data_IF_785543645516
#
_entry.id   IF_785543645516
#
_cell.length_a   1.000
_cell.length_b   1.000
_cell.length_c   1.000
_cell.angle_alpha   90.00
_cell.angle_beta   90.00
_cell.angle_gamma   90.00
#
_symmetry.space_group_name_H-M   'P 1'
#
loop_
_entity.id
_entity.type
_entity.pdbx_description
1 polymer ?
#
# COMPACT_ATOMS: atom_id res chain seq x y z
N UNK A 1 21.12 -30.62 36.64
CA UNK A 1 19.46 -30.84 36.23
C UNK A 1 19.81 -30.11 34.53
N UNK A 2 20.03 -30.90 33.94
CA UNK A 2 20.26 -29.93 31.95
C UNK A 2 18.72 -29.40 31.88
N UNK A 3 17.90 -28.23 32.27
CA UNK A 3 16.91 -27.75 31.79
C UNK A 3 16.67 -28.24 30.25
N UNK A 4 15.85 -28.80 29.81
CA UNK A 4 15.26 -29.44 28.81
C UNK A 4 15.38 -27.71 27.98
N UNK A 5 15.56 -27.07 27.25
CA UNK A 5 15.18 -25.31 26.41
C UNK A 5 14.89 -26.39 25.15
N UNK A 6 13.63 -26.13 25.15
CA UNK A 6 12.92 -26.64 23.73
C UNK A 6 13.23 -25.31 22.99
N UNK A 7 14.20 -25.98 21.80
CA UNK A 7 14.66 -25.39 20.84
C UNK A 7 13.22 -25.13 19.99
N UNK A 8 12.26 -25.70 20.20
CA UNK A 8 11.26 -25.13 19.19
C UNK A 8 10.07 -24.90 19.75
N UNK A 9 8.72 -23.59 19.58
CA UNK A 9 7.37 -23.53 20.31
C UNK A 9 6.62 -23.23 19.58
N UNK A 10 5.51 -23.71 19.93
CA UNK A 10 3.71 -23.53 18.82
C UNK A 10 3.86 -21.97 18.67
N UNK A 11 3.84 -21.20 17.64
CA UNK A 11 3.46 -19.76 17.75
C UNK A 11 2.01 -19.92 17.97
N UNK A 12 1.02 -18.43 18.30
CA UNK A 12 -0.77 -18.59 18.22
C UNK A 12 -1.19 -19.13 17.97
N UNK A 13 -2.93 -19.63 18.15
CA UNK A 13 -3.34 -20.55 17.32
C UNK A 13 -4.02 -19.92 15.74
N UNK A 14 -3.71 -18.16 15.90
CA UNK A 14 -4.48 -17.71 15.23
C UNK A 14 -2.82 -17.80 13.93
N UNK A 15 -2.01 -18.55 13.74
CA UNK A 15 -0.86 -18.33 13.08
C UNK A 15 -0.85 -19.78 12.73
N UNK A 16 -1.76 -20.69 12.97
CA UNK A 16 -1.73 -22.11 12.48
C UNK A 16 -2.96 -22.16 11.45
N UNK A 17 -2.69 -23.08 10.86
CA UNK A 17 -4.15 -23.46 9.59
C UNK A 17 -4.08 -24.81 9.11
N UNK A 18 -5.43 -25.03 8.34
CA UNK A 18 -5.52 -26.89 8.31
C UNK A 18 -4.26 -27.30 7.27
N UNK A 19 -3.60 -26.85 6.71
CA UNK A 19 -2.21 -26.61 5.46
C UNK A 19 -0.93 -25.91 6.23
N UNK A 20 -0.82 -25.81 7.45
CA UNK A 20 0.50 -24.81 7.84
C UNK A 20 -0.04 -24.90 9.12
N UNK A 21 1.10 -25.21 10.21
CA UNK A 21 1.56 -25.87 11.20
C UNK A 21 3.30 -24.75 11.41
N UNK A 22 2.72 -23.66 12.23
CA UNK A 22 3.87 -22.62 12.53
C UNK A 22 4.75 -22.52 14.05
N UNK A 23 5.97 -22.84 14.16
CA UNK A 23 6.32 -22.50 15.46
C UNK A 23 7.64 -21.23 15.61
N UNK A 24 7.93 -20.70 16.79
CA UNK A 24 8.80 -20.27 16.84
C UNK A 24 10.59 -20.86 17.01
N UNK A 25 11.77 -20.72 16.48
CA UNK A 25 12.15 -21.27 16.41
C UNK A 25 13.76 -20.54 17.32
N UNK A 26 14.49 -20.79 18.57
CA UNK A 26 15.03 -20.50 18.59
C UNK A 26 17.17 -20.05 17.75
N UNK A 27 16.83 -18.60 17.79
CA UNK A 27 18.31 -18.33 16.59
C UNK A 27 19.40 -18.56 16.88
N UNK A 28 19.98 -19.13 15.63
CA UNK A 28 20.94 -19.82 15.92
C UNK A 28 20.84 -21.44 15.23
N UNK A 29 20.06 -22.47 15.83
CA UNK A 29 19.78 -23.78 16.08
C UNK A 29 19.10 -24.25 14.44
N UNK A 30 17.94 -23.08 13.77
CA UNK A 30 17.00 -22.98 12.49
C UNK A 30 17.73 -24.03 11.22
N UNK A 31 19.01 -24.24 10.88
CA UNK A 31 19.55 -25.14 9.91
C UNK A 31 19.70 -26.30 10.41
N UNK A 32 20.34 -27.05 11.77
CA UNK A 32 19.95 -28.12 12.62
C UNK A 32 18.75 -28.14 12.44
N UNK A 33 17.62 -27.78 12.86
CA UNK A 33 16.17 -28.08 13.38
C UNK A 33 15.35 -28.13 11.97
N UNK A 34 15.71 -27.55 10.99
CA UNK A 34 15.34 -27.33 9.85
C UNK A 34 15.30 -29.30 9.04
N UNK A 35 16.61 -29.33 9.66
CA UNK A 35 17.02 -31.04 8.43
C UNK A 35 16.92 -31.93 9.64
N UNK A 36 17.02 -31.78 11.11
CA UNK A 36 16.21 -33.13 11.32
C UNK A 36 15.02 -33.09 11.23
N UNK A 37 14.30 -31.93 11.17
CA UNK A 37 12.25 -32.32 10.93
C UNK A 37 12.24 -32.62 9.60
N UNK A 38 12.81 -32.39 8.91
CA UNK A 38 12.49 -32.42 7.01
C UNK A 38 12.98 -34.51 7.25
N UNK A 39 13.81 -34.31 8.02
CA UNK A 39 14.33 -35.92 7.87
C UNK A 39 13.26 -36.83 8.30
N UNK A 40 13.10 -36.45 9.75
CA UNK A 40 11.54 -36.73 10.46
C UNK A 40 10.20 -36.94 9.92
N UNK A 41 9.98 -35.91 9.25
CA UNK A 41 8.72 -35.58 8.34
C UNK A 41 8.82 -36.72 6.85
N UNK A 42 9.51 -36.58 6.28
CA UNK A 42 9.78 -37.31 5.12
C UNK A 42 10.07 -38.89 5.50
N UNK A 43 10.72 -39.52 6.46
CA UNK A 43 10.40 -40.48 6.96
C UNK A 43 8.78 -41.51 7.30
N UNK A 44 7.99 -40.32 7.98
CA UNK A 44 6.57 -40.51 8.13
C UNK A 44 5.85 -40.58 6.92
N UNK A 45 6.31 -40.39 5.89
CA UNK A 45 6.03 -40.50 4.28
C UNK A 45 5.29 -38.86 4.01
N UNK A 46 5.51 -37.34 4.82
CA UNK A 46 4.46 -36.81 4.52
C UNK A 46 5.59 -36.23 3.22
N UNK A 47 4.74 -35.14 2.49
CA UNK A 47 5.33 -34.45 1.71
C UNK A 47 5.23 -33.25 1.93
N UNK A 48 6.48 -32.64 2.77
CA UNK A 48 6.60 -31.29 3.32
C UNK A 48 7.49 -30.70 2.68
N UNK A 49 7.30 -29.27 2.88
CA UNK A 49 8.50 -28.37 3.35
C UNK A 49 8.55 -27.33 4.52
N UNK A 50 9.66 -27.05 4.60
CA UNK A 50 9.74 -26.20 5.90
C UNK A 50 10.65 -24.74 5.85
N UNK A 51 9.78 -24.01 6.11
CA UNK A 51 10.28 -22.51 6.00
C UNK A 51 10.41 -21.56 6.85
N UNK A 52 11.83 -20.81 6.96
CA UNK A 52 12.09 -20.25 7.91
C UNK A 52 12.39 -19.26 7.26
N UNK A 53 11.60 -17.93 8.29
CA UNK A 53 11.90 -16.62 8.05
C UNK A 53 11.63 -15.64 8.78
N UNK A 54 12.10 -14.44 8.86
CA UNK A 54 12.07 -13.46 10.03
C UNK A 54 13.21 -13.60 10.93
N UNK A 55 13.98 -14.22 11.00
CA UNK A 55 15.05 -14.75 12.17
C UNK A 55 14.48 -15.82 13.34
N UNK A 56 13.19 -15.96 13.13
CA UNK A 56 12.42 -16.68 14.50
C UNK A 56 11.49 -18.10 13.68
N UNK A 57 10.45 -17.74 12.59
CA UNK A 57 9.15 -17.99 12.38
C UNK A 57 9.95 -19.32 11.22
N UNK A 58 9.19 -20.51 11.56
CA UNK A 58 9.78 -21.73 11.09
C UNK A 58 8.24 -22.49 10.88
N UNK A 59 8.11 -22.07 9.07
CA UNK A 59 6.33 -23.09 9.01
C UNK A 59 6.44 -24.35 8.50
N UNK A 60 5.81 -25.33 8.75
CA UNK A 60 5.54 -26.70 7.71
C UNK A 60 4.13 -26.13 6.71
N UNK A 61 4.56 -27.12 6.02
CA UNK A 61 3.67 -26.38 4.72
C UNK A 61 4.01 -28.13 4.22
N UNK A 62 2.70 -28.47 3.20
CA UNK A 62 2.24 -29.40 2.33
C UNK A 62 3.61 -28.80 1.00
N UNK A 63 3.82 -29.52 0.22
CA UNK A 63 5.35 -29.21 -0.23
C UNK A 63 4.84 -28.08 -1.47
N UNK A 64 3.73 -28.33 -2.13
CA UNK A 64 2.81 -27.59 -3.49
C UNK A 64 2.40 -26.59 -2.30
N UNK A 65 2.68 -26.20 -1.49
CA UNK A 65 2.20 -24.46 -0.87
C UNK A 65 2.87 -23.72 -0.93
N UNK A 66 2.87 -22.67 -0.37
CA UNK A 66 4.08 -21.49 -0.55
C UNK A 66 3.67 -20.50 -1.52
N UNK A 67 4.20 -19.21 -1.28
CA UNK A 67 4.42 -17.70 -2.15
C UNK A 67 4.85 -18.51 -3.38
N UNK A 68 5.64 -18.92 -3.95
CA UNK A 68 6.27 -19.94 -4.70
C UNK A 68 5.13 -20.22 -5.68
N UNK A 69 4.64 -21.54 -5.21
CA UNK A 69 3.36 -22.34 -5.70
C UNK A 69 2.40 -21.26 -6.04
N UNK A 70 1.80 -20.81 -4.99
CA UNK A 70 0.69 -20.07 -5.36
C UNK A 70 0.74 -19.15 -6.60
N UNK A 71 1.81 -18.17 -6.64
CA UNK A 71 2.48 -17.34 -7.83
C UNK A 71 2.09 -18.18 -8.75
N UNK A 72 3.00 -19.45 -9.15
CA UNK A 72 2.98 -20.43 -10.49
C UNK A 72 1.46 -20.96 -10.61
N UNK A 73 0.42 -21.05 -9.51
CA UNK A 73 -0.76 -21.17 -10.07
C UNK A 73 -1.46 -20.15 -10.43
N UNK A 74 -1.44 -19.11 -9.94
CA UNK A 74 -1.92 -18.01 -10.73
C UNK A 74 -1.71 -17.72 -11.89
N UNK A 75 -0.31 -17.47 -12.06
CA UNK A 75 0.41 -17.29 -13.71
C UNK A 75 -0.16 -18.17 -14.51
N UNK A 76 -0.43 -19.63 -14.11
CA UNK A 76 -1.16 -20.76 -14.68
C UNK A 76 -2.56 -20.41 -15.17
N UNK A 77 -2.73 -20.04 -14.19
CA UNK A 77 -4.70 -19.89 -14.73
C UNK A 77 -4.61 -18.20 -15.34
N UNK A 78 -4.34 -17.49 -15.42
CA UNK A 78 -4.14 -16.16 -15.86
C UNK A 78 -4.21 -16.68 -17.59
N UNK A 79 -2.72 -17.26 -17.36
CA UNK A 79 -2.35 -17.97 -18.69
C UNK A 79 -4.22 -18.22 -19.33
N UNK A 80 -3.99 -19.21 -18.65
CA UNK A 80 -5.50 -20.04 -18.94
C UNK A 80 -6.84 -19.27 -19.00
N UNK A 81 -6.86 -18.21 -19.02
CA UNK A 81 -7.66 -17.19 -18.81
C UNK A 81 -7.69 -16.25 -20.39
N UNK A 82 -6.43 -16.16 -20.88
CA UNK A 82 -5.70 -15.22 -22.08
C UNK A 82 -5.76 -13.88 -21.06
N UNK A 83 -5.00 -14.16 -20.09
CA UNK A 83 -5.01 -12.91 -19.19
C UNK A 83 -3.47 -12.61 -18.26
N UNK A 84 -2.57 -13.23 -18.61
CA UNK A 84 -1.20 -13.39 -18.42
C UNK A 84 -0.65 -11.96 -18.47
N UNK A 85 -0.55 -11.24 -16.99
CA UNK A 85 0.39 -10.16 -16.74
C UNK A 85 1.39 -10.11 -17.75
N UNK A 86 1.96 -9.11 -18.44
CA UNK A 86 2.65 -8.63 -19.63
C UNK A 86 4.17 -8.49 -18.56
N UNK A 87 4.27 -8.34 -17.28
CA UNK A 87 5.09 -7.74 -16.23
C UNK A 87 4.72 -8.78 -15.03
N UNK A 88 5.50 -8.86 -14.13
CA UNK A 88 5.40 -9.67 -12.62
C UNK A 88 6.36 -9.01 -11.63
N UNK A 89 6.37 -8.12 -11.11
CA UNK A 89 7.26 -8.20 -9.70
C UNK A 89 6.88 -8.84 -8.51
N UNK A 90 8.09 -9.59 -8.34
CA UNK A 90 7.81 -10.33 -7.12
C UNK A 90 8.70 -8.99 -5.60
N UNK A 91 8.43 -8.81 -4.36
CA UNK A 91 9.19 -8.15 -3.95
C UNK A 91 9.28 -8.98 -2.34
N UNK A 92 10.26 -9.26 -1.59
CA UNK A 92 10.64 -10.43 -0.72
C UNK A 92 11.04 -9.36 0.27
N UNK A 93 10.92 -9.75 1.34
CA UNK A 93 11.82 -9.11 2.69
C UNK A 93 12.33 -10.37 3.85
N UNK A 94 11.92 -11.64 3.61
CA UNK A 94 12.45 -13.08 4.65
C UNK A 94 12.33 -13.74 3.85
N UNK A 95 12.83 -15.05 4.37
CA UNK A 95 13.11 -16.57 3.87
C UNK A 95 11.76 -17.27 3.08
N UNK A 96 10.17 -16.27 3.51
CA UNK A 96 9.10 -17.32 3.15
C UNK A 96 9.15 -16.45 1.40
N UNK A 97 9.30 -15.48 0.75
CA UNK A 97 9.50 -15.06 -0.15
C UNK A 97 10.62 -15.56 -1.27
N UNK A 98 11.20 -16.28 -0.70
CA UNK A 98 12.40 -16.94 -1.69
C UNK A 98 12.13 -17.76 -3.12
N UNK A 99 10.87 -18.89 -2.54
CA UNK A 99 10.54 -19.32 -3.55
C UNK A 99 9.66 -18.13 -4.59
N UNK A 100 9.22 -17.40 -4.71
CA UNK A 100 8.61 -16.45 -5.06
C UNK A 100 9.66 -16.13 -6.52
N UNK A 101 11.17 -15.88 -5.85
CA UNK A 101 12.30 -15.92 -7.30
C UNK A 101 12.53 -16.27 -7.93
N UNK A 102 12.15 -17.70 -7.82
CA UNK A 102 12.22 -18.96 -8.60
C UNK A 102 11.33 -19.63 -9.63
N UNK A 103 10.51 -18.35 -9.40
CA UNK A 103 9.28 -18.73 -10.43
C UNK A 103 9.32 -17.87 -12.18
N UNK A 104 9.45 -18.48 -13.07
CA UNK A 104 9.80 -17.95 -14.21
C UNK A 104 9.01 -16.59 -14.99
N UNK A 105 9.93 -16.22 -15.18
CA UNK A 105 9.39 -14.59 -16.07
C UNK A 105 8.52 -13.45 -15.07
N UNK A 106 9.18 -13.23 -13.96
CA UNK A 106 9.36 -12.71 -12.91
C UNK A 106 10.46 -11.84 -12.89
N UNK A 107 10.32 -10.52 -12.55
CA UNK A 107 10.98 -9.82 -12.01
C UNK A 107 11.24 -9.42 -10.34
N UNK A 108 12.41 -9.40 -9.69
CA UNK A 108 12.28 -9.46 -8.33
C UNK A 108 13.46 -8.37 -7.71
N UNK A 109 12.43 -7.81 -6.51
CA UNK A 109 13.50 -7.28 -5.70
C UNK A 109 13.51 -7.58 -4.02
N UNK A 110 14.46 -7.99 -3.91
CA UNK A 110 14.95 -7.85 -2.08
C UNK A 110 14.71 -6.43 -1.71
N UNK A 111 14.42 -5.80 -0.82
CA UNK A 111 13.99 -4.39 -0.06
C UNK A 111 15.01 -4.62 0.67
N UNK A 112 15.93 -3.65 1.06
CA UNK A 112 17.17 -3.33 2.10
C UNK A 112 17.10 -3.77 3.24
N UNK A 113 15.71 -3.87 3.62
CA UNK A 113 15.36 -3.81 5.14
C UNK A 113 15.05 -5.65 5.18
N UNK A 114 15.60 -6.81 4.07
CA UNK A 114 15.43 -7.56 4.09
C UNK A 114 16.22 -8.79 5.05
N UNK A 115 15.72 -9.50 6.01
CA UNK A 115 15.98 -10.22 7.10
C UNK A 115 17.34 -11.04 6.50
N UNK A 116 18.17 -11.85 6.71
CA UNK A 116 19.35 -12.19 7.12
C UNK A 116 19.07 -13.41 6.02
N UNK A 117 18.48 -14.02 6.38
CA UNK A 117 17.90 -15.78 5.56
C UNK A 117 17.62 -15.48 3.77
N UNK A 118 17.17 -14.23 3.80
CA UNK A 118 16.55 -14.07 2.48
C UNK A 118 18.13 -13.31 1.72
N UNK A 119 18.62 -12.32 2.16
CA UNK A 119 19.92 -12.01 1.90
C UNK A 119 21.10 -12.86 1.59
N UNK A 120 21.34 -14.08 2.44
CA UNK A 120 22.12 -14.95 2.01
C UNK A 120 21.09 -16.21 0.94
N UNK A 121 20.43 -16.17 0.86
CA UNK A 121 19.27 -16.96 -0.63
C UNK A 121 19.84 -15.89 -2.10
N UNK A 122 19.69 -14.59 -1.58
CA UNK A 122 20.01 -13.85 -2.66
C UNK A 122 21.46 -13.68 -3.24
N UNK A 123 22.63 -13.50 -2.36
CA UNK A 123 24.20 -14.33 -2.48
C UNK A 123 24.26 -15.32 -3.33
N UNK A 124 23.68 -16.31 -3.07
CA UNK A 124 23.76 -17.90 -3.28
C UNK A 124 22.87 -18.03 -4.25
N UNK A 125 22.19 -17.38 -5.03
CA UNK A 125 21.00 -17.94 -5.92
C UNK A 125 20.75 -16.63 -7.39
N UNK A 126 21.03 -15.45 -6.78
CA UNK A 126 20.78 -14.20 -7.59
C UNK A 126 21.82 -13.32 -7.72
N UNK A 127 22.55 -13.22 -7.46
CA UNK A 127 23.93 -12.08 -7.82
C UNK A 127 24.35 -12.03 -9.18
N UNK A 128 23.55 -13.31 -10.43
CA UNK A 128 24.40 -13.43 -11.63
C UNK A 128 22.75 -12.80 -12.68
N UNK A 129 21.12 -13.11 -11.18
CA UNK A 129 20.36 -12.80 -12.35
C UNK A 129 20.04 -11.38 -13.03
N UNK A 130 19.89 -11.03 -13.64
CA UNK A 130 19.36 -9.59 -14.33
C UNK A 130 18.26 -9.32 -13.72
N UNK A 131 17.40 -10.21 -13.42
CA UNK A 131 16.01 -10.22 -13.39
C UNK A 131 15.62 -9.84 -12.00
N UNK A 132 16.77 -10.10 -11.02
CA UNK A 132 16.30 -9.76 -9.25
C UNK A 132 17.42 -8.68 -9.08
N UNK A 133 17.10 -7.39 -8.35
CA UNK A 133 18.02 -6.52 -7.62
C UNK A 133 17.78 -7.14 -6.15
N UNK A 134 18.50 -6.49 -5.55
CA UNK A 134 18.93 -6.03 -4.03
C UNK A 134 18.97 -4.38 -4.10
N UNK A 135 17.58 -3.69 -3.87
CA UNK A 135 17.59 -2.69 -3.54
C UNK A 135 18.57 -1.97 -2.35
N UNK A 136 18.53 -0.70 -2.60
CA UNK A 136 19.04 0.20 -1.52
C UNK A 136 18.00 0.94 -0.77
N UNK A 137 16.78 1.33 -1.42
CA UNK A 137 16.00 1.41 -0.48
C UNK A 137 14.78 -0.05 -0.02
N UNK A 138 14.49 1.01 1.17
CA UNK A 138 13.63 0.00 2.03
C UNK A 138 12.11 0.16 1.94
N UNK A 139 11.52 -0.84 2.53
CA UNK A 139 10.27 -1.45 2.17
C UNK A 139 9.64 -1.03 1.12
N UNK A 140 8.55 -0.27 0.84
CA UNK A 140 7.74 -0.02 0.16
C UNK A 140 8.57 1.12 -0.79
N UNK A 141 9.39 1.91 -0.63
CA UNK A 141 10.32 2.63 -1.67
C UNK A 141 11.33 1.58 -1.83
N UNK A 142 11.69 0.39 -1.72
CA UNK A 142 12.85 -0.62 -2.78
C UNK A 142 11.67 -1.07 -3.83
N UNK A 143 10.51 -1.21 -3.63
CA UNK A 143 9.71 -1.91 -4.59
C UNK A 143 9.41 -0.41 -5.56
N UNK A 144 9.31 0.51 -5.41
CA UNK A 144 9.27 1.98 -6.23
C UNK A 144 10.71 1.93 -6.94
N UNK A 145 11.95 1.41 -6.38
CA UNK A 145 12.94 1.76 -6.96
C UNK A 145 13.11 0.13 -8.19
N UNK A 146 12.87 -0.50 -7.98
CA UNK A 146 12.53 -1.73 -8.75
C UNK A 146 11.95 -1.58 -9.56
N UNK A 147 10.73 -1.37 -10.07
CA UNK A 147 9.48 -0.42 -10.84
C UNK A 147 10.42 0.04 -11.82
N UNK A 148 10.66 1.46 -11.04
CA UNK A 148 12.02 2.22 -11.65
C UNK A 148 13.03 1.27 -13.01
N UNK A 149 13.94 0.52 -12.37
CA UNK A 149 15.12 -0.38 -12.25
C UNK A 149 14.46 -1.17 -13.63
N UNK A 150 13.49 -1.98 -13.38
CA UNK A 150 13.17 -2.42 -14.57
C UNK A 150 12.42 -2.07 -15.78
N UNK A 151 11.66 -0.64 -15.82
CA UNK A 151 10.90 -0.06 -16.56
C UNK A 151 9.80 -0.13 -16.22
N UNK A 152 9.38 -1.34 -15.92
CA UNK A 152 7.44 -1.72 -15.55
C UNK A 152 6.95 -0.79 -15.85
N UNK A 153 6.84 0.51 -14.90
CA UNK A 153 6.17 1.61 -13.89
C UNK A 153 6.15 2.30 -13.80
N UNK A 154 5.60 3.92 -13.35
CA UNK A 154 5.99 5.15 -12.72
C UNK A 154 6.63 4.71 -11.39
N UNK A 155 7.70 5.52 -11.14
CA UNK A 155 8.79 5.13 -9.91
C UNK A 155 8.88 6.33 -9.26
N UNK A 156 7.91 7.31 -9.16
CA UNK A 156 8.09 8.17 -8.26
C UNK A 156 6.34 8.76 -7.36
N UNK A 157 6.05 8.35 -6.48
CA UNK A 157 4.91 8.59 -5.61
C UNK A 157 4.69 9.88 -6.02
N UNK A 158 3.32 10.28 -5.95
CA UNK A 158 2.58 11.59 -6.11
C UNK A 158 3.02 12.55 -4.85
N UNK A 159 3.24 11.76 -3.48
CA UNK A 159 4.00 12.70 -2.43
C UNK A 159 5.28 12.70 -2.74
N UNK A 160 5.85 12.96 -3.50
CA UNK A 160 7.45 13.08 -3.85
C UNK A 160 7.62 14.03 -5.12
N UNK A 161 6.36 14.17 -5.60
CA UNK A 161 6.55 15.36 -6.75
C UNK A 161 6.13 16.66 -6.00
N UNK A 162 7.14 17.70 -6.84
CA UNK A 162 7.04 19.00 -5.99
C UNK A 162 6.01 20.05 -6.82
N UNK A 163 6.73 19.65 -8.20
CA UNK A 163 5.82 20.40 -9.09
C UNK A 163 4.09 19.52 -9.45
N UNK A 164 3.26 20.88 -9.40
CA UNK A 164 2.00 20.31 -9.91
C UNK A 164 2.12 19.50 -11.49
N UNK A 165 3.06 19.81 -12.35
CA UNK A 165 3.44 19.18 -13.42
C UNK A 165 3.57 17.97 -13.74
N UNK A 166 3.80 16.98 -13.20
CA UNK A 166 3.44 15.68 -13.11
C UNK A 166 2.31 15.17 -13.49
N UNK A 167 1.96 15.66 -14.64
CA UNK A 167 0.60 14.81 -15.70
C UNK A 167 1.12 13.43 -15.79
N UNK A 168 0.77 12.23 -14.68
CA UNK A 168 0.71 11.49 -14.81
C UNK A 168 -0.39 10.72 -15.67
N UNK A 169 -0.40 10.60 -17.30
CA UNK A 169 -1.62 10.53 -17.90
C UNK A 169 -2.33 9.49 -17.79
N UNK A 170 -3.19 9.11 -16.54
CA UNK A 170 -3.91 8.43 -16.23
C UNK A 170 -5.48 8.83 -16.02
N UNK A 171 -6.23 8.86 -16.71
CA UNK A 171 -7.75 9.35 -16.52
C UNK A 171 -8.09 8.53 -15.63
N UNK A 172 -7.90 8.62 -14.50
CA UNK A 172 -8.23 8.08 -13.07
C UNK A 172 -8.78 9.09 -11.58
N UNK A 173 -9.96 8.84 -11.85
CA UNK A 173 -11.01 9.85 -10.80
C UNK A 173 -10.05 9.78 -9.34
N UNK A 174 -9.99 8.61 -9.17
CA UNK A 174 -9.05 8.33 -7.50
C UNK A 174 -7.75 8.96 -7.53
N UNK A 175 -6.97 9.17 -8.42
CA UNK A 175 -6.01 9.86 -8.85
C UNK A 175 -5.99 11.61 -8.36
N UNK A 176 -6.87 12.21 -8.58
CA UNK A 176 -7.31 13.31 -8.65
C UNK A 176 -7.69 13.66 -7.30
N UNK A 177 -8.92 12.61 -6.54
CA UNK A 177 -8.99 12.71 -4.89
C UNK A 177 -7.63 12.68 -4.29
N UNK A 178 -6.53 11.70 -4.51
CA UNK A 178 -4.86 11.42 -4.15
C UNK A 178 -4.50 13.26 -4.31
N UNK A 179 -3.94 13.67 -5.73
CA UNK A 179 -3.38 14.50 -5.88
C UNK A 179 -4.45 16.01 -5.20
N UNK A 180 -5.32 16.00 -4.71
CA UNK A 180 -6.51 17.20 -3.78
C UNK A 180 -6.25 17.41 -2.45
N UNK A 181 -6.17 15.69 -1.84
CA UNK A 181 -5.58 16.07 -0.35
C UNK A 181 -3.85 15.90 -0.08
N UNK A 182 -3.31 16.27 -0.93
CA UNK A 182 -1.91 16.21 -1.07
C UNK A 182 -1.55 17.84 -0.78
N UNK A 183 -2.39 18.41 -1.67
CA UNK A 183 -2.18 19.81 -1.47
C UNK A 183 -3.45 20.05 -0.32
N UNK A 184 -4.12 19.95 -0.17
CA UNK A 184 -4.37 20.22 0.87
C UNK A 184 -3.79 19.90 2.01
N UNK A 185 -2.94 18.79 2.50
CA UNK A 185 -1.52 18.53 3.51
C UNK A 185 -0.74 19.89 3.58
N UNK A 186 -0.17 19.80 2.13
CA UNK A 186 1.07 20.47 1.64
C UNK A 186 0.02 22.18 2.20
N UNK A 187 -0.85 22.39 1.79
CA UNK A 187 -1.30 23.67 1.89
C UNK A 187 -1.23 24.19 3.83
N UNK A 188 -1.85 23.65 4.30
CA UNK A 188 -2.13 23.46 6.01
C UNK A 188 -0.80 24.02 6.40
N UNK A 189 0.59 22.73 5.75
CA UNK A 189 2.14 23.03 6.41
C UNK A 189 3.02 24.08 5.81
N UNK A 190 2.01 24.85 4.51
CA UNK A 190 3.00 25.71 4.07
C UNK A 190 3.95 24.95 3.36
N UNK A 191 3.81 24.05 2.86
CA UNK A 191 5.06 23.38 1.10
C UNK A 191 4.90 23.22 0.46
N UNK A 192 3.52 24.53 0.07
CA UNK A 192 3.16 25.23 -1.28
C UNK A 192 3.01 26.54 -1.59
N UNK A 193 3.34 27.53 -2.80
CA UNK A 193 3.54 28.34 -3.18
C UNK A 193 2.19 28.78 -2.11
N UNK A 194 1.86 30.13 -1.45
CA UNK A 194 0.76 30.93 -1.11
C UNK A 194 0.10 32.06 -2.58
N UNK A 195 -0.42 31.35 -3.30
CA UNK A 195 -0.40 32.25 -4.90
C UNK A 195 -2.26 31.74 -5.00
N UNK A 196 -2.21 32.86 -5.94
CA UNK A 196 -3.89 32.85 -6.76
C UNK A 196 -3.61 31.63 -7.59
N UNK A 197 -2.54 31.16 -7.93
CA UNK A 197 -2.94 29.97 -8.92
C UNK A 197 -2.81 29.02 -8.02
N UNK A 198 -2.45 28.61 -7.01
CA UNK A 198 -2.82 27.81 -6.18
C UNK A 198 -4.12 27.55 -5.25
N UNK A 199 -4.69 28.41 -5.10
CA UNK A 199 -5.86 29.12 -4.60
C UNK A 199 -6.74 28.69 -6.03
N UNK A 200 -6.57 29.00 -7.06
CA UNK A 200 -7.27 28.83 -8.38
C UNK A 200 -7.65 27.36 -8.60
N UNK A 201 -6.19 26.53 -8.11
CA UNK A 201 -6.48 24.83 -8.65
C UNK A 201 -7.31 24.07 -7.54
N UNK A 202 -7.34 24.68 -6.36
CA UNK A 202 -7.99 23.68 -5.35
C UNK A 202 -9.78 23.94 -6.11
N UNK A 203 -10.16 25.62 -6.42
CA UNK A 203 -11.48 25.73 -6.89
C UNK A 203 -11.59 25.35 -7.91
N UNK A 204 -10.52 24.71 -8.67
CA UNK A 204 -10.92 24.46 -9.83
C UNK A 204 -11.88 22.79 -9.82
N UNK A 205 -11.44 22.22 -9.12
CA UNK A 205 -11.99 21.09 -8.60
C UNK A 205 -13.62 21.05 -7.87
N UNK A 206 -13.77 21.81 -7.76
CA UNK A 206 -15.34 22.26 -7.04
C UNK A 206 -16.62 22.85 -8.72
N UNK A 207 -17.44 21.47 -8.29
CA UNK A 207 -18.63 22.38 -9.52
C UNK A 207 -19.25 23.48 -8.56
N UNK A 208 -19.53 24.28 -9.58
CA UNK A 208 -20.60 25.73 -8.80
C UNK A 208 -21.83 25.59 -7.65
N UNK A 209 -22.14 24.54 -8.06
CA UNK A 209 -23.38 23.78 -7.47
C UNK A 209 -23.48 22.78 -6.35
N UNK A 210 -22.17 22.36 -6.52
CA UNK A 210 -21.23 21.20 -5.28
C UNK A 210 -21.87 21.14 -4.03
N UNK A 211 -22.22 20.24 -3.18
CA UNK A 211 -22.41 19.94 -2.07
C UNK A 211 -21.57 19.29 -1.67
N UNK A 212 -21.05 19.66 -0.30
CA UNK A 212 -20.44 18.37 0.58
C UNK A 212 -21.30 18.23 2.18
N UNK A 213 -21.70 16.93 2.11
CA UNK A 213 -22.54 16.50 3.14
C UNK A 213 -21.18 16.37 4.73
N UNK A 214 -21.02 17.03 5.51
CA UNK A 214 -20.14 17.72 6.62
C UNK A 214 -20.24 16.01 7.29
N UNK A 215 -19.40 15.45 8.19
CA UNK A 215 -19.83 14.24 9.15
C UNK A 215 -20.51 14.54 10.38
N UNK A 216 -20.76 15.97 10.72
CA UNK A 216 -21.84 16.09 11.21
C UNK A 216 -23.32 16.27 11.04
N UNK A 217 -23.58 16.37 9.60
CA UNK A 217 -25.04 15.92 8.64
C UNK A 217 -24.96 17.27 8.35
N UNK A 218 -24.40 18.13 8.92
CA UNK A 218 -24.27 19.70 8.03
C UNK A 218 -24.13 19.71 6.36
N UNK A 219 -24.90 20.15 5.81
CA UNK A 219 -24.81 20.47 4.18
C UNK A 219 -24.24 21.82 3.81
N UNK A 220 -22.93 21.79 3.59
CA UNK A 220 -22.09 22.95 2.90
C UNK A 220 -21.81 23.09 1.33
N UNK A 221 -21.59 24.34 1.31
CA UNK A 221 -21.07 24.50 -0.52
C UNK A 221 -19.43 24.02 -0.78
N UNK A 222 -19.34 23.35 -1.81
CA UNK A 222 -17.90 22.62 -2.02
C UNK A 222 -17.17 23.52 -1.63
N UNK A 223 -17.50 25.37 -2.33
CA UNK A 223 -16.40 26.36 -2.41
C UNK A 223 -16.84 26.76 -1.43
N UNK A 224 -17.23 26.86 -0.36
CA UNK A 224 -17.65 27.23 0.76
C UNK A 224 -16.28 26.89 1.52
N UNK A 225 -16.21 25.56 1.78
CA UNK A 225 -15.46 24.75 2.34
C UNK A 225 -13.95 24.77 2.02
N UNK A 226 -14.14 25.67 0.77
CA UNK A 226 -12.31 25.88 -0.05
C UNK A 226 -12.24 27.02 0.64
N UNK A 227 -12.97 28.00 0.62
CA UNK A 227 -13.22 29.52 1.19
C UNK A 227 -12.65 29.22 2.64
N UNK A 228 -13.14 28.39 3.64
CA UNK A 228 -12.91 27.95 4.78
C UNK A 228 -11.48 27.40 4.98
N UNK A 229 -10.96 26.49 3.51
CA UNK A 229 -9.47 25.89 3.86
C UNK A 229 -8.30 27.23 3.30
N UNK A 230 -8.59 27.93 2.37
CA UNK A 230 -7.67 29.69 2.09
C UNK A 230 -6.98 30.21 3.26
N UNK A 231 -7.64 30.17 4.41
CA UNK A 231 -6.97 31.02 5.68
C UNK A 231 -6.26 29.96 6.66
N UNK A 232 -6.24 28.47 6.34
CA UNK A 232 -5.86 27.91 6.95
C UNK A 232 -3.88 27.41 6.78
N UNK A 233 -3.92 28.51 5.52
CA UNK A 233 -3.00 28.39 4.88
C UNK A 233 -0.93 28.37 6.32
N UNK A 234 -0.43 27.72 6.09
CA UNK A 234 0.19 27.37 7.10
C UNK A 234 -0.03 27.02 8.84
N UNK A 235 -0.95 26.49 8.55
CA UNK A 235 -1.73 26.32 10.81
C UNK A 235 -1.06 25.10 10.84
N UNK A 236 -0.76 24.17 10.33
CA UNK A 236 0.34 23.44 10.62
C UNK A 236 1.87 23.19 10.63
N UNK A 237 1.87 24.65 10.09
CA UNK A 237 3.38 24.21 10.16
C UNK A 237 4.41 24.13 11.20
N UNK A 238 5.43 23.26 10.69
CA UNK A 238 6.38 22.44 11.29
C UNK A 238 5.26 21.29 12.59
N UNK A 239 4.21 21.33 12.65
CA UNK A 239 3.51 20.43 13.43
C UNK A 239 3.57 18.76 12.70
N UNK A 240 3.52 17.94 13.44
CA UNK A 240 2.77 16.63 13.01
C UNK A 240 1.49 16.33 12.31
N UNK A 241 1.47 16.75 10.81
CA UNK A 241 0.13 16.62 10.47
C UNK A 241 0.36 16.04 8.91
N UNK A 242 -0.52 14.75 8.70
CA UNK A 242 -0.38 13.97 7.61
C UNK A 242 -1.96 13.65 7.06
N UNK A 243 -1.68 13.87 5.78
CA UNK A 243 -3.46 13.36 5.18
C UNK A 243 -3.22 12.44 4.44
N UNK A 244 -4.17 11.40 4.35
CA UNK A 244 -3.91 10.37 3.01
C UNK A 244 -4.99 9.56 2.71
N UNK A 245 -5.31 9.13 1.64
CA UNK A 245 -6.92 8.15 1.42
C UNK A 245 -6.16 6.89 0.94
N UNK A 246 -7.01 6.10 1.55
CA UNK A 246 -6.69 4.47 1.80
C UNK A 246 -8.56 3.84 1.25
N UNK A 247 -7.76 2.63 0.41
CA UNK A 247 -9.17 1.95 0.24
C UNK A 247 -9.78 3.13 -1.41
N UNK A 248 -9.04 3.40 -2.24
CA UNK A 248 -9.11 3.85 -3.18
C UNK A 248 -10.51 3.29 -4.08
N UNK A 249 -11.52 3.63 -4.62
CA UNK A 249 -12.06 3.15 -5.43
C UNK A 249 -12.78 3.67 -6.58
N UNK A 250 -12.81 3.38 -7.63
CA UNK A 250 -13.90 3.94 -8.65
C UNK A 250 -13.99 4.13 -9.33
N UNK A 251 -15.53 3.68 -9.41
CA UNK A 251 -16.64 3.30 -11.04
C UNK A 251 -17.94 4.11 -11.30
N UNK A 252 -17.60 3.82 -12.93
CA UNK A 252 -18.05 5.00 -13.80
C UNK A 252 -19.81 4.26 -13.54
N UNK A 253 -20.30 5.70 -13.48
CA UNK A 253 -21.47 5.32 -13.25
C UNK A 253 -22.98 5.93 -14.75
N UNK A 254 -22.37 6.49 -15.32
CA UNK A 254 -22.71 7.24 -16.49
C UNK A 254 -21.74 7.59 -17.43
N UNK A 255 -21.67 8.04 -18.45
CA UNK A 255 -20.70 8.25 -19.61
C UNK A 255 -19.91 9.69 -19.38
N UNK A 256 -19.98 10.44 -18.35
CA UNK A 256 -19.33 11.47 -17.90
C UNK A 256 -19.02 11.69 -16.07
N UNK A 257 -20.17 10.76 -15.53
CA UNK A 257 -20.19 10.59 -14.12
C UNK A 257 -19.18 9.33 -13.57
N UNK A 258 -18.83 9.79 -12.40
CA UNK A 258 -17.90 8.60 -11.77
C UNK A 258 -17.61 8.54 -10.21
N UNK A 259 -18.29 7.57 -9.31
CA UNK A 259 -18.48 7.28 -8.11
C UNK A 259 -17.06 6.91 -7.49
N UNK A 260 -16.77 7.30 -6.56
CA UNK A 260 -15.34 7.47 -5.76
C UNK A 260 -15.51 7.07 -4.29
N UNK A 261 -15.12 6.23 -3.77
CA UNK A 261 -15.38 5.44 -2.61
C UNK A 261 -13.86 5.53 -1.73
N UNK A 262 -13.43 5.91 -1.01
CA UNK A 262 -12.34 6.19 -0.05
C UNK A 262 -12.50 6.81 1.68
N UNK A 263 -11.29 6.07 2.64
CA UNK A 263 -11.12 6.15 3.75
C UNK A 263 -10.23 7.40 4.00
N UNK A 264 -10.62 8.32 4.29
CA UNK A 264 -10.19 9.63 4.43
C UNK A 264 -9.03 9.71 5.82
N UNK A 265 -8.12 9.73 5.73
CA UNK A 265 -7.07 10.03 7.37
C UNK A 265 -6.11 11.11 7.47
N UNK A 266 -6.59 11.56 8.52
CA UNK A 266 -6.01 12.73 9.30
C UNK A 266 -4.91 12.35 10.49
N UNK A 267 -3.39 12.52 10.52
CA UNK A 267 -3.36 12.78 11.76
C UNK A 267 -2.11 13.42 12.12
N UNK A 268 -2.86 14.18 13.34
CA UNK A 268 -2.36 15.78 14.02
C UNK A 268 -1.64 14.99 15.30
N UNK A 269 -1.17 16.10 16.09
CA UNK A 269 -0.87 16.02 17.25
C UNK A 269 -1.95 15.40 18.37
N UNK A 270 -3.00 15.77 18.07
CA UNK A 270 -4.95 15.42 18.70
C UNK A 270 -4.53 13.66 18.55
N UNK A 271 -3.38 13.46 17.39
CA UNK A 271 -4.10 11.73 17.07
C UNK A 271 -4.70 11.68 15.93
N UNK A 272 -5.40 10.41 15.43
CA UNK A 272 -5.39 9.79 14.01
C UNK A 272 -7.25 9.96 14.21
N UNK A 273 -7.45 10.84 12.93
CA UNK A 273 -8.78 10.62 12.59
C UNK A 273 -9.70 10.23 10.94
N UNK A 274 -10.47 9.64 10.79
CA UNK A 274 -11.05 8.91 9.37
C UNK A 274 -12.30 9.33 9.38
N UNK A 275 -12.54 9.45 8.04
CA UNK A 275 -13.83 9.80 7.58
C UNK A 275 -13.98 8.94 6.01
N UNK A 276 -14.93 7.60 5.88
CA UNK A 276 -15.32 7.25 5.46
C UNK A 276 -16.02 8.24 4.27
N UNK A 277 -15.75 7.95 3.03
CA UNK A 277 -15.80 9.38 2.14
C UNK A 277 -16.54 8.69 0.74
N UNK A 278 -17.26 9.00 0.10
CA UNK A 278 -18.46 9.05 -1.29
C UNK A 278 -18.30 10.24 -1.94
N UNK A 279 -17.81 10.04 -3.17
CA UNK A 279 -17.12 11.61 -3.67
C UNK A 279 -18.22 10.92 -5.04
N UNK A 280 -19.19 11.89 -5.92
CA UNK A 280 -19.73 12.13 -6.81
C UNK A 280 -18.90 12.90 -7.98
N UNK A 281 -18.08 12.55 -8.77
CA UNK A 281 -17.42 13.80 -9.54
C UNK A 281 -18.15 13.52 -11.24
N UNK A 282 -17.78 14.54 -12.01
CA UNK A 282 -18.09 14.37 -13.13
C UNK A 282 -17.01 15.29 -13.93
N UNK A 283 -16.84 14.32 -15.26
CA UNK A 283 -15.96 14.82 -16.49
C UNK A 283 -15.93 16.67 -16.69
N UNK A 284 -15.08 17.22 -16.80
CA UNK A 284 -15.18 18.65 -17.30
C UNK A 284 -15.27 18.49 -18.73
N UNK A 285 -16.10 19.06 -19.34
CA UNK A 285 -15.94 19.35 -20.88
C UNK A 285 -14.92 20.05 -21.56
N UNK A 286 -14.93 21.27 -21.11
CA UNK A 286 -13.85 22.33 -21.49
C UNK A 286 -12.45 21.94 -21.06
N UNK A 287 -12.01 20.90 -19.76
CA UNK A 287 -10.76 20.23 -20.11
C UNK A 287 -10.77 18.49 -20.15
N UNK A 288 -10.29 18.26 -20.88
CA UNK A 288 -9.60 17.11 -21.23
C UNK A 288 -9.08 16.14 -19.86
N UNK A 289 -9.74 15.30 -19.14
CA UNK A 289 -9.24 14.86 -18.30
C UNK A 289 -10.12 15.40 -17.14
N UNK A 290 -10.10 16.79 -16.54
CA UNK A 290 -10.77 17.48 -15.62
C UNK A 290 -12.05 16.80 -14.83
N UNK A 291 -11.61 16.83 -13.89
CA UNK A 291 -13.13 16.55 -13.11
C UNK A 291 -13.68 17.10 -11.68
N UNK A 292 -14.95 17.33 -11.63
CA UNK A 292 -15.52 18.38 -11.05
C UNK A 292 -16.01 17.76 -9.57
N UNK A 293 -16.19 18.12 -8.32
CA UNK A 293 -16.88 17.19 -7.40
C UNK A 293 -18.39 18.31 -7.63
N UNK A 294 -18.76 17.40 -7.42
CA UNK A 294 -20.53 17.32 -7.77
C UNK A 294 -21.18 17.21 -6.00
N UNK A 295 -20.53 16.04 -5.68
CA UNK A 295 -21.54 15.74 -3.81
C UNK A 295 -20.24 14.94 -3.10
N UNK A 296 -20.28 15.78 -2.11
CA UNK A 296 -19.26 15.03 -1.20
C UNK A 296 -19.96 14.63 -0.44
N UNK A 297 -20.00 13.01 0.14
CA UNK A 297 -20.71 12.63 1.52
C UNK A 297 -19.92 12.02 2.33
N UNK A 298 -19.10 12.45 3.69
CA UNK A 298 -18.46 12.21 4.40
C UNK A 298 -19.08 11.61 5.92
N UNK A 299 -18.79 10.49 6.40
CA UNK A 299 -18.94 10.19 7.62
C UNK A 299 -18.19 9.64 8.64
N UNK A 300 -18.46 9.60 9.83
CA UNK A 300 -16.92 9.23 10.82
C UNK A 300 -16.23 8.18 10.70
N UNK A 301 -15.73 7.54 10.52
CA UNK A 301 -15.07 6.32 11.15
C UNK A 301 -15.34 5.97 12.76
N UNK A 302 -16.30 4.84 12.74
CA UNK A 302 -16.62 4.35 14.70
C UNK A 302 -14.71 4.33 14.74
N UNK A 303 -14.91 5.02 16.48
CA UNK A 303 -13.94 5.05 17.34
C UNK A 303 -12.86 5.84 16.72
N UNK A 304 -12.68 6.95 15.55
CA UNK A 304 -12.25 7.89 14.57
C UNK A 304 -12.57 9.16 14.60
N UNK A 305 -13.84 9.36 15.26
CA UNK A 305 -14.48 10.89 15.26
C UNK A 305 -12.78 12.06 15.47
N UNK A 306 -13.29 13.16 14.96
CA UNK A 306 -12.24 14.25 15.72
C UNK A 306 -13.35 14.79 17.00
N UNK A 307 -12.50 15.35 18.11
CA UNK A 307 -13.25 15.47 19.22
C UNK A 307 -13.57 17.11 19.17
N UNK A 308 -12.86 18.13 18.32
CA UNK A 308 -13.32 19.12 17.77
C UNK A 308 -14.06 19.52 16.44
N UNK A 309 -15.40 18.98 15.57
CA UNK A 309 -15.69 19.02 14.29
C UNK A 309 -15.35 20.36 13.93
N UNK A 310 -15.16 21.48 14.20
CA UNK A 310 -15.26 22.32 13.39
C UNK A 310 -13.61 22.52 12.92
N UNK A 311 -12.25 21.41 13.29
CA UNK A 311 -11.18 21.52 12.30
C UNK A 311 -10.93 20.76 11.53
N UNK A 312 -12.32 19.65 11.16
CA UNK A 312 -12.13 19.22 9.84
C UNK A 312 -13.10 19.95 8.57
N UNK A 313 -12.33 20.04 7.71
CA UNK A 313 -12.97 21.38 6.42
C UNK A 313 -12.93 20.42 5.28
N UNK A 314 -12.72 19.27 4.95
CA UNK A 314 -13.15 18.58 3.89
C UNK A 314 -12.35 17.67 3.88
#
# INVERSE_FOLDING_TARGET
MSSNVSLIWMQSSTEQRPHKVSFFIQKGYAEEVMKSLSELLVNRGLDVKIIYSGGICLDILPLGAGKGEALAYLHKKFKADGKLPTNTLVCGDSGNDTELFSVPDVYGVVVSNAHEELLKWYAQNSKDNPKIIHATERCAAGIIQAIGHFGIGPNISPRDVMDSGCKIKSFNPGHEIVMFYLLYERWRRAEVENSDLTIHNMISIAHPSGILVHPSGVEHSILECIDTLVPCYGDKRGKQFRVWVDRVSSSQISSDSWLVKFDKWELSDEGRHCCLTTVLLNSKPETPKGFALVNVHQTWLDGYAAGDHTTWIF
#
